data_IF_672060011291
#
_entry.id   IF_672060011291
#
_cell.length_a   1.000
_cell.length_b   1.000
_cell.length_c   1.000
_cell.angle_alpha   90.00
_cell.angle_beta   90.00
_cell.angle_gamma   90.00
#
_symmetry.space_group_name_H-M   'P 1'
#
loop_
_entity.id
_entity.type
_entity.pdbx_description
1 polymer ?
#
# COMPACT_ATOMS: atom_id res chain seq x y z
N UNK A 1 6.15 24.99 24.89
CA UNK A 1 6.81 24.10 26.22
C UNK A 1 8.17 24.03 26.07
N UNK A 2 8.85 24.39 27.39
CA UNK A 2 10.41 24.54 27.40
C UNK A 2 10.74 22.98 27.84
N UNK A 3 11.68 22.43 27.03
CA UNK A 3 12.07 21.46 27.17
C UNK A 3 13.24 21.35 28.60
N UNK A 4 13.12 20.71 29.28
CA UNK A 4 13.89 20.63 30.31
C UNK A 4 15.29 19.88 29.90
N UNK A 5 16.77 20.78 30.29
CA UNK A 5 17.95 20.45 29.53
C UNK A 5 18.65 19.08 29.98
N UNK A 6 17.54 18.34 31.08
CA UNK A 6 18.08 16.96 31.76
C UNK A 6 17.76 16.21 30.12
N UNK A 7 16.39 16.59 28.98
CA UNK A 7 16.19 15.88 27.99
C UNK A 7 16.96 15.82 26.75
N UNK A 8 18.16 16.25 26.76
CA UNK A 8 18.81 16.93 25.69
C UNK A 8 19.50 15.62 25.04
N UNK A 9 19.03 14.90 23.79
CA UNK A 9 19.98 13.99 23.46
C UNK A 9 19.72 12.73 24.61
N UNK A 10 18.42 12.66 24.74
CA UNK A 10 17.61 10.96 25.38
C UNK A 10 16.43 11.22 24.63
N UNK A 11 16.35 9.45 24.07
CA UNK A 11 15.14 9.29 23.19
C UNK A 11 14.22 9.19 24.48
N UNK A 12 12.98 9.58 24.29
CA UNK A 12 12.02 9.18 25.61
C UNK A 12 10.36 9.44 24.04
N UNK A 13 9.99 8.71 24.85
CA UNK A 13 8.55 8.34 23.77
C UNK A 13 7.86 9.91 23.73
N UNK A 14 8.09 10.86 24.49
CA UNK A 14 7.41 12.35 23.60
C UNK A 14 8.12 12.79 22.78
N UNK A 15 9.38 12.41 22.64
CA UNK A 15 10.23 13.59 22.16
C UNK A 15 10.84 12.41 20.68
N UNK A 16 10.02 10.88 20.24
CA UNK A 16 10.66 9.80 19.45
C UNK A 16 10.12 10.37 18.17
N UNK A 17 9.24 11.24 18.18
CA UNK A 17 8.39 11.47 16.95
C UNK A 17 9.24 12.80 16.42
N UNK A 18 9.77 13.54 17.01
CA UNK A 18 10.77 14.68 16.75
C UNK A 18 12.22 14.50 15.95
N UNK A 19 12.36 12.79 16.91
CA UNK A 19 13.63 12.44 16.30
C UNK A 19 13.72 11.47 14.89
N UNK A 20 12.43 11.20 14.62
CA UNK A 20 12.52 10.26 13.73
C UNK A 20 11.97 11.16 12.42
N UNK A 21 11.49 12.52 12.56
CA UNK A 21 11.37 13.41 11.69
C UNK A 21 12.93 14.25 11.63
N UNK A 22 13.39 14.63 12.51
CA UNK A 22 14.79 14.75 12.71
C UNK A 22 16.36 13.75 11.42
N UNK A 23 15.76 12.37 11.71
CA UNK A 23 16.75 11.21 11.21
C UNK A 23 16.16 10.95 9.52
N UNK A 24 15.21 11.49 9.21
CA UNK A 24 14.44 11.06 8.03
C UNK A 24 13.69 9.84 8.00
N UNK A 25 13.52 9.48 8.98
CA UNK A 25 12.94 8.43 9.25
C UNK A 25 10.59 8.90 8.68
N UNK A 26 10.48 9.91 9.31
CA UNK A 26 9.81 10.36 8.74
C UNK A 26 9.98 12.15 7.84
N UNK A 27 8.88 12.83 7.31
CA UNK A 27 9.56 13.94 6.69
C UNK A 27 9.48 15.28 7.60
N UNK A 28 10.37 15.86 7.87
CA UNK A 28 10.91 17.17 8.82
C UNK A 28 9.34 18.06 8.65
N UNK A 29 8.48 18.45 9.64
CA UNK A 29 7.26 19.13 10.07
C UNK A 29 7.89 20.46 10.51
N UNK A 30 9.31 21.08 11.00
CA UNK A 30 9.50 21.77 11.49
C UNK A 30 11.10 22.33 11.20
N UNK A 31 11.55 23.47 11.35
CA UNK A 31 12.89 23.80 10.34
C UNK A 31 13.94 23.64 11.24
N UNK A 32 13.80 23.47 12.26
CA UNK A 32 14.62 22.78 13.58
C UNK A 32 15.26 21.18 13.19
N UNK A 33 13.72 20.93 12.78
CA UNK A 33 14.40 18.94 12.41
C UNK A 33 14.68 18.94 11.12
N UNK A 34 14.53 20.15 10.51
CA UNK A 34 15.01 20.08 9.41
C UNK A 34 17.06 20.16 9.34
N UNK A 35 17.00 21.29 10.07
CA UNK A 35 19.13 21.82 10.22
C UNK A 35 19.59 20.52 10.79
N UNK A 36 18.71 19.66 11.63
CA UNK A 36 19.03 18.57 12.38
C UNK A 36 19.28 17.45 11.30
N UNK A 37 18.96 16.91 9.99
CA UNK A 37 18.34 16.19 9.15
C UNK A 37 20.11 16.66 8.23
N UNK A 38 20.04 18.17 7.77
CA UNK A 38 21.04 18.24 6.82
C UNK A 38 22.44 18.11 7.78
N UNK A 39 22.59 18.49 8.97
CA UNK A 39 23.56 18.21 9.56
C UNK A 39 24.02 16.69 9.80
N UNK A 40 23.30 15.80 9.78
CA UNK A 40 23.13 14.68 10.24
C UNK A 40 23.89 13.86 8.80
N UNK A 41 22.99 14.18 7.53
CA UNK A 41 23.73 13.89 6.65
C UNK A 41 24.47 14.45 5.22
N UNK A 42 25.49 15.88 6.45
CA UNK A 42 26.16 16.79 5.61
C UNK A 42 26.92 16.06 4.82
N UNK A 43 27.65 15.34 5.29
CA UNK A 43 28.86 14.08 4.50
C UNK A 43 28.29 12.92 3.59
N UNK A 44 27.55 12.89 3.62
CA UNK A 44 26.49 11.41 3.00
C UNK A 44 26.59 11.56 1.41
N UNK A 45 27.15 10.97 0.69
CA UNK A 45 27.21 11.19 -0.58
C UNK A 45 25.89 10.54 -1.40
N UNK A 46 25.16 11.14 -1.76
CA UNK A 46 23.77 10.85 -2.34
C UNK A 46 24.13 10.26 -3.75
N UNK A 47 24.12 8.71 -3.81
CA UNK A 47 24.57 8.15 -4.57
C UNK A 47 23.44 8.68 -6.40
N UNK A 48 22.57 9.61 -6.10
CA UNK A 48 21.49 10.27 -6.87
C UNK A 48 22.71 11.40 -8.17
N UNK A 49 23.38 11.43 -8.07
CA UNK A 49 24.67 11.51 -8.97
C UNK A 49 24.01 10.64 -10.53
N UNK A 50 23.40 11.89 -11.44
CA UNK A 50 22.66 11.34 -12.72
C UNK A 50 21.33 10.76 -12.39
N UNK A 51 20.67 10.80 -11.78
CA UNK A 51 19.53 10.85 -11.58
C UNK A 51 18.69 11.78 -11.92
N UNK A 52 18.14 11.93 -13.04
CA UNK A 52 17.08 12.94 -13.70
C UNK A 52 15.50 12.20 -13.56
N UNK A 53 15.20 12.83 -12.47
CA UNK A 53 13.52 12.94 -12.27
C UNK A 53 12.68 13.80 -13.82
N UNK A 54 12.35 12.75 -14.31
CA UNK A 54 11.06 13.29 -15.78
C UNK A 54 9.74 13.73 -14.72
N UNK A 55 9.63 14.78 -14.29
CA UNK A 55 8.36 15.40 -13.86
C UNK A 55 7.33 14.65 -14.91
N UNK A 56 7.08 15.34 -15.86
CA UNK A 56 6.24 15.08 -16.92
C UNK A 56 5.85 13.68 -17.18
N UNK A 57 6.54 12.64 -17.25
CA UNK A 57 6.53 11.12 -16.73
C UNK A 57 6.04 10.47 -15.95
N UNK A 58 6.22 11.26 -14.52
CA UNK A 58 5.24 11.01 -13.66
C UNK A 58 3.85 11.40 -13.92
N UNK A 59 3.85 12.69 -13.93
CA UNK A 59 2.28 13.07 -13.87
C UNK A 59 1.25 12.28 -15.31
N UNK A 60 2.26 11.99 -16.34
CA UNK A 60 1.79 11.20 -17.58
C UNK A 60 1.31 9.50 -16.98
N UNK A 61 1.92 9.03 -16.37
CA UNK A 61 2.23 7.80 -15.50
C UNK A 61 2.70 6.73 -16.49
N UNK A 62 4.06 7.79 -17.40
CA UNK A 62 4.67 6.35 -18.30
C UNK A 62 6.10 6.41 -17.73
N UNK A 63 5.98 6.99 -16.49
CA UNK A 63 7.56 6.42 -15.91
C UNK A 63 7.65 5.38 -15.65
N UNK A 64 6.61 4.23 -14.80
CA UNK A 64 6.01 3.57 -14.07
C UNK A 64 7.08 2.01 -15.43
N UNK A 65 7.71 1.93 -15.26
CA UNK A 65 8.16 0.73 -15.91
C UNK A 65 7.80 -0.26 -15.99
N UNK A 66 7.40 -1.22 -17.13
CA UNK A 66 6.63 -2.48 -17.51
C UNK A 66 6.38 -2.94 -16.26
N UNK A 67 5.53 -3.17 -15.43
CA UNK A 67 4.77 -4.20 -14.93
C UNK A 67 5.42 -5.40 -15.13
N UNK A 68 6.32 -6.22 -13.97
CA UNK A 68 6.58 -7.40 -14.11
C UNK A 68 5.94 -8.09 -13.80
N UNK A 69 5.17 -8.44 -14.63
CA UNK A 69 4.46 -9.72 -14.29
C UNK A 69 5.03 -11.00 -14.28
N UNK A 70 4.98 -11.30 -12.63
CA UNK A 70 5.20 -12.45 -12.02
C UNK A 70 4.67 -13.38 -11.96
N UNK A 71 4.58 -14.50 -13.05
CA UNK A 71 4.00 -15.44 -13.47
C UNK A 71 4.20 -16.38 -12.48
N UNK A 72 3.27 -16.99 -11.58
CA UNK A 72 2.95 -17.61 -10.73
C UNK A 72 2.91 -19.04 -10.75
N UNK A 73 3.67 -19.73 -10.93
CA UNK A 73 3.73 -21.20 -11.00
C UNK A 73 3.14 -22.26 -10.23
N UNK A 74 1.86 -21.66 -10.19
CA UNK A 74 0.99 -22.67 -9.22
C UNK A 74 1.03 -23.92 -9.73
N UNK A 75 1.45 -24.64 -9.17
CA UNK A 75 1.38 -26.22 -8.96
C UNK A 75 -0.23 -27.08 -9.50
N UNK A 76 -0.31 -27.66 -10.41
CA UNK A 76 -1.50 -28.48 -10.11
C UNK A 76 -1.98 -28.80 -9.03
N UNK A 77 -1.51 -29.71 -7.84
CA UNK A 77 -1.69 -29.47 -6.73
C UNK A 77 -2.61 -28.43 -6.03
N UNK A 78 -1.72 -27.09 -6.20
CA UNK A 78 -2.17 -26.06 -5.17
C UNK A 78 -3.82 -25.47 -6.07
N UNK A 79 -3.70 -25.80 -7.05
CA UNK A 79 -5.22 -25.38 -8.00
C UNK A 79 -6.23 -26.57 -7.61
N UNK A 80 -5.92 -27.98 -7.63
CA UNK A 80 -6.62 -28.89 -7.02
C UNK A 80 -7.49 -28.80 -5.06
N UNK A 81 -6.13 -27.91 -4.32
CA UNK A 81 -6.28 -27.68 -3.16
C UNK A 81 -6.98 -26.40 -3.45
N UNK A 82 -6.88 -25.34 -4.02
CA UNK A 82 -7.49 -24.36 -4.05
C UNK A 82 -9.44 -24.59 -4.27
N UNK A 83 -9.53 -25.43 -5.52
CA UNK A 83 -10.73 -25.81 -6.13
C UNK A 83 -11.54 -26.82 -4.70
N UNK A 84 -11.06 -27.66 -3.52
CA UNK A 84 -11.82 -27.93 -2.73
C UNK A 84 -11.65 -26.84 -1.38
N UNK A 85 -11.27 -26.15 -1.34
CA UNK A 85 -12.11 -25.21 -0.04
C UNK A 85 -11.97 -24.35 -0.83
N UNK A 86 -12.65 -23.82 -1.92
CA UNK A 86 -13.76 -23.12 -2.54
C UNK A 86 -15.03 -23.48 -1.95
N UNK A 87 -15.58 -22.04 -1.84
CA UNK A 87 -17.27 -21.94 -0.96
C UNK A 87 -17.97 -21.82 -2.15
N UNK A 88 -19.10 -22.62 -2.03
CA UNK A 88 -20.17 -22.80 -3.10
C UNK A 88 -20.53 -21.65 -3.99
N UNK A 89 -20.58 -20.47 -3.64
CA UNK A 89 -20.52 -19.34 -3.83
C UNK A 89 -20.23 -19.12 -5.03
N UNK A 90 -18.70 -19.11 -4.67
CA UNK A 90 -17.98 -19.10 -5.92
C UNK A 90 -17.28 -20.93 -6.65
N UNK A 91 -17.73 -21.94 -6.42
CA UNK A 91 -17.86 -23.31 -7.15
C UNK A 91 -18.31 -23.26 -8.48
N UNK A 92 -19.13 -22.33 -9.15
CA UNK A 92 -19.28 -22.62 -10.30
C UNK A 92 -20.73 -22.31 -10.46
N UNK A 93 -21.59 -21.51 -11.48
CA UNK A 93 -22.78 -21.55 -12.14
C UNK A 93 -22.64 -22.53 -13.90
N UNK A 94 -21.29 -23.44 -13.44
CA UNK A 94 -21.89 -24.38 -14.67
C UNK A 94 -22.89 -25.59 -15.10
N UNK A 95 -23.29 -25.85 -14.05
CA UNK A 95 -24.64 -26.63 -13.94
C UNK A 95 -25.57 -26.54 -12.86
N UNK A 96 -25.80 -25.09 -12.74
CA UNK A 96 -26.96 -24.90 -11.67
C UNK A 96 -28.42 -25.34 -12.76
N UNK A 97 -29.07 -26.41 -12.14
CA UNK A 97 -30.55 -26.50 -12.66
C UNK A 97 -31.01 -25.05 -12.70
N UNK A 98 -31.81 -25.07 -13.70
CA UNK A 98 -32.68 -23.68 -14.61
C UNK A 98 -33.86 -23.00 -13.65
N UNK A 99 -34.04 -24.24 -12.74
CA UNK A 99 -35.51 -23.72 -11.66
C UNK A 99 -34.65 -22.98 -10.67
N UNK A 100 -33.01 -23.13 -9.86
CA UNK A 100 -32.83 -22.10 -9.31
C UNK A 100 -32.59 -20.89 -9.48
N UNK A 101 -31.60 -21.43 -10.58
CA UNK A 101 -31.83 -19.80 -11.15
C UNK A 101 -32.56 -19.12 -11.75
N UNK A 102 -34.02 -19.25 -12.07
CA UNK A 102 -35.33 -18.78 -11.73
C UNK A 102 -35.57 -18.54 -10.69
N UNK A 103 -35.31 -19.19 -9.58
CA UNK A 103 -35.99 -18.56 -8.26
C UNK A 103 -34.89 -17.64 -7.75
N UNK A 104 -33.70 -17.43 -7.81
CA UNK A 104 -32.89 -15.88 -7.74
C UNK A 104 -33.22 -15.20 -8.64
N UNK A 105 -33.40 -15.18 -10.04
CA UNK A 105 -33.73 -13.90 -10.91
C UNK A 105 -35.11 -13.43 -10.00
N UNK A 106 -35.92 -14.06 -9.90
CA UNK A 106 -37.75 -13.66 -9.67
C UNK A 106 -37.00 -13.35 -8.45
N UNK A 107 -36.48 -13.46 -7.23
CA UNK A 107 -35.94 -13.21 -5.90
C UNK A 107 -35.08 -11.58 -5.93
N UNK A 108 -34.70 -11.32 -7.21
CA UNK A 108 -34.05 -9.85 -7.24
C UNK A 108 -34.87 -9.05 -8.39
N UNK A 109 -36.26 -9.83 -9.01
CA UNK A 109 -37.19 -8.59 -9.33
C UNK A 109 -37.85 -7.75 -8.35
N UNK A 110 -38.61 -8.98 -7.46
CA UNK A 110 -39.37 -8.58 -6.46
C UNK A 110 -38.69 -7.25 -5.61
N UNK A 111 -37.57 -6.81 -5.27
CA UNK A 111 -37.46 -5.47 -4.68
C UNK A 111 -37.04 -4.45 -5.46
N UNK A 112 -37.23 -4.15 -7.00
CA UNK A 112 -36.97 -3.33 -7.69
C UNK A 112 -38.54 -2.31 -7.72
N UNK A 113 -39.71 -3.20 -7.49
CA UNK A 113 -41.10 -2.40 -7.50
C UNK A 113 -41.80 -2.06 -6.27
N UNK A 114 -41.71 -1.41 -5.35
CA UNK A 114 -42.38 -0.71 -4.83
C UNK A 114 -42.15 1.05 -4.71
N UNK A 115 -42.62 2.09 -5.66
CA UNK A 115 -42.73 3.63 -5.57
C UNK A 115 -44.13 3.53 -5.57
#
# INVERSE_FOLDING_TARGET
MAIDKKYIGKVTNDNLDDWLHSTGFLYPTNEKQLDRFNKLYEEYYFKLKNATIDVKSIIEGTLCNKSKVISLDISNSVIKEIESLKMVARKGQSNLPKHIIDKMKKKHRDSDDTK
#
